data_IF_872304277325
#
_entry.id   IF_872304277325
#
_cell.length_a   1.000
_cell.length_b   1.000
_cell.length_c   1.000
_cell.angle_alpha   90.00
_cell.angle_beta   90.00
_cell.angle_gamma   90.00
#
_symmetry.space_group_name_H-M   'P 1'
#
loop_
_entity.id
_entity.type
_entity.pdbx_description
1 polymer ?
#
# COMPACT_ATOMS: atom_id res chain seq x y z
N UNK A 1 69.82 59.10 -42.49
CA UNK A 1 69.73 57.88 -42.20
C UNK A 1 68.56 57.16 -41.51
N UNK A 2 67.74 56.54 -42.00
CA UNK A 2 66.99 55.24 -41.74
C UNK A 2 67.20 54.78 -40.68
N UNK A 3 65.90 54.07 -39.96
CA UNK A 3 65.43 53.21 -40.22
C UNK A 3 64.23 53.49 -39.39
N UNK A 4 62.42 52.84 -39.53
CA UNK A 4 61.30 53.05 -38.97
C UNK A 4 61.02 51.69 -38.18
N UNK A 5 59.62 51.65 -37.18
CA UNK A 5 59.61 50.71 -36.75
C UNK A 5 58.55 51.09 -35.77
N UNK A 6 57.61 51.48 -35.76
CA UNK A 6 56.31 50.59 -36.03
C UNK A 6 55.88 49.24 -35.72
N UNK A 7 54.51 49.57 -34.44
CA UNK A 7 53.64 48.52 -34.29
C UNK A 7 54.43 47.55 -33.49
N UNK A 8 53.72 47.08 -31.69
CA UNK A 8 52.84 45.81 -31.73
C UNK A 8 51.98 46.55 -30.65
N UNK A 9 50.84 46.60 -31.00
CA UNK A 9 49.41 46.51 -29.70
C UNK A 9 48.89 45.34 -30.07
N UNK A 10 48.67 44.35 -29.26
CA UNK A 10 48.00 43.32 -29.47
C UNK A 10 47.80 43.04 -27.40
N UNK A 11 46.51 43.22 -27.55
CA UNK A 11 45.94 42.79 -26.37
C UNK A 11 45.43 41.30 -26.59
N UNK A 12 46.17 40.09 -25.28
CA UNK A 12 45.99 38.66 -25.61
C UNK A 12 44.90 38.67 -24.08
N UNK A 13 43.42 39.18 -24.96
CA UNK A 13 42.21 38.90 -23.92
C UNK A 13 42.05 37.49 -24.76
N UNK A 14 42.47 36.67 -23.27
CA UNK A 14 41.95 35.18 -23.70
C UNK A 14 40.81 35.49 -23.43
N UNK A 15 39.99 35.79 -23.76
CA UNK A 15 38.42 35.24 -23.83
C UNK A 15 38.55 33.75 -23.65
N UNK A 16 38.08 33.42 -22.68
CA UNK A 16 37.70 31.72 -21.99
C UNK A 16 36.05 32.13 -22.65
N UNK A 17 35.74 32.07 -24.00
CA UNK A 17 34.61 31.68 -24.08
C UNK A 17 34.42 29.96 -24.29
N UNK A 18 34.34 29.73 -22.36
CA UNK A 18 33.71 28.08 -22.32
C UNK A 18 31.84 27.99 -22.91
N UNK A 19 32.28 27.25 -24.13
CA UNK A 19 30.89 26.96 -24.72
C UNK A 19 30.19 26.68 -23.88
N UNK A 20 28.99 27.21 -23.36
CA UNK A 20 28.51 27.03 -22.90
C UNK A 20 27.18 26.03 -23.33
N UNK A 21 26.98 24.82 -23.22
CA UNK A 21 26.63 23.62 -23.52
C UNK A 21 24.89 24.13 -23.53
N UNK A 22 24.43 24.14 -24.78
CA UNK A 22 22.48 24.53 -25.06
C UNK A 22 22.18 22.92 -24.28
N UNK A 23 20.65 23.34 -23.69
CA UNK A 23 19.78 22.61 -23.42
C UNK A 23 19.63 21.80 -24.16
N UNK A 24 19.21 21.62 -25.71
CA UNK A 24 19.42 20.79 -26.52
C UNK A 24 20.75 19.95 -26.22
N UNK A 25 21.85 20.06 -26.40
CA UNK A 25 23.07 18.93 -26.70
C UNK A 25 22.81 18.64 -24.84
N UNK A 26 22.19 19.33 -24.24
CA UNK A 26 22.25 18.35 -22.46
C UNK A 26 21.35 17.34 -22.61
N UNK A 27 20.30 17.40 -23.06
CA UNK A 27 19.30 16.94 -23.07
C UNK A 27 20.26 15.61 -24.16
N UNK A 28 20.51 15.56 -25.56
CA UNK A 28 21.53 14.57 -26.10
C UNK A 28 22.17 13.94 -25.37
N UNK A 29 23.22 14.34 -24.71
CA UNK A 29 24.38 14.34 -23.88
C UNK A 29 23.88 13.11 -22.59
N UNK A 30 22.82 13.45 -22.06
CA UNK A 30 21.90 13.02 -20.76
C UNK A 30 21.51 11.38 -21.64
N UNK A 31 21.16 11.45 -22.55
CA UNK A 31 20.37 10.11 -23.57
C UNK A 31 21.58 9.61 -24.07
N UNK A 32 22.87 9.98 -24.15
CA UNK A 32 24.10 9.42 -25.29
C UNK A 32 24.47 8.61 -24.39
N UNK A 33 24.79 9.24 -22.94
CA UNK A 33 25.45 8.50 -21.87
C UNK A 33 24.88 7.54 -20.66
N UNK A 34 23.35 7.39 -21.44
CA UNK A 34 22.54 6.43 -20.65
C UNK A 34 22.36 6.43 -19.12
N UNK A 35 21.95 8.13 -19.09
CA UNK A 35 21.76 8.17 -17.82
C UNK A 35 20.73 8.05 -16.73
N UNK A 36 19.94 7.65 -17.89
CA UNK A 36 18.27 6.65 -17.50
C UNK A 36 18.79 5.17 -16.63
N UNK A 37 19.83 4.74 -16.74
CA UNK A 37 20.10 3.42 -16.23
C UNK A 37 21.15 3.68 -15.05
N UNK A 38 21.76 4.38 -14.74
CA UNK A 38 22.84 4.56 -13.91
C UNK A 38 22.22 5.04 -12.75
N UNK A 39 22.69 4.29 -11.59
CA UNK A 39 22.16 3.57 -10.51
C UNK A 39 22.95 4.78 -9.37
N UNK A 40 21.81 5.12 -8.80
CA UNK A 40 21.94 6.23 -7.04
C UNK A 40 21.77 5.64 -6.18
N UNK A 41 22.94 5.52 -4.82
CA UNK A 41 22.59 5.35 -3.54
C UNK A 41 21.15 6.14 -2.92
N UNK A 42 20.26 5.93 -2.75
CA UNK A 42 19.30 6.53 -2.34
C UNK A 42 19.14 7.16 -0.68
N UNK A 43 18.35 8.04 -0.21
CA UNK A 43 18.36 7.85 1.54
C UNK A 43 18.44 6.97 2.30
N UNK A 44 17.62 6.06 1.77
CA UNK A 44 16.64 4.51 2.32
C UNK A 44 18.45 3.49 1.77
N UNK A 45 19.24 3.93 1.36
CA UNK A 45 20.32 2.57 1.12
C UNK A 45 20.36 1.78 0.01
N UNK A 46 18.89 2.02 -0.93
CA UNK A 46 18.72 1.44 -2.18
C UNK A 46 19.70 2.13 -2.89
N UNK A 47 19.71 1.24 -4.20
CA UNK A 47 20.38 1.44 -5.20
C UNK A 47 19.37 1.32 -6.60
N UNK A 48 18.75 2.62 -6.87
CA UNK A 48 17.79 3.18 -8.04
C UNK A 48 18.49 3.80 -9.17
N UNK A 49 17.80 3.43 -10.34
CA UNK A 49 18.33 3.97 -11.65
C UNK A 49 17.23 4.97 -11.92
N UNK A 50 16.80 5.61 -13.06
CA UNK A 50 15.34 6.00 -13.26
C UNK A 50 14.46 5.47 -14.07
N UNK A 51 15.48 4.41 -14.55
CA UNK A 51 14.27 2.57 -15.15
C UNK A 51 13.47 2.49 -13.82
N UNK A 52 14.16 2.41 -13.17
CA UNK A 52 13.46 1.32 -11.43
C UNK A 52 12.54 2.51 -10.95
N UNK A 53 12.75 4.03 -11.35
CA UNK A 53 11.26 5.16 -10.59
C UNK A 53 10.29 4.76 -11.89
N UNK A 54 10.63 4.49 -13.26
CA UNK A 54 9.52 4.87 -13.87
C UNK A 54 9.02 3.37 -13.81
N UNK A 55 9.78 2.10 -13.74
CA UNK A 55 8.65 0.92 -13.59
C UNK A 55 8.16 0.84 -12.12
N UNK A 56 8.36 1.70 -10.86
CA UNK A 56 7.81 1.37 -10.18
C UNK A 56 6.62 2.30 -9.78
N UNK A 57 6.57 3.49 -10.47
CA UNK A 57 5.39 4.81 -10.86
C UNK A 57 4.39 3.69 -12.12
N UNK A 58 4.63 3.01 -12.88
CA UNK A 58 4.06 2.06 -13.66
C UNK A 58 3.31 0.86 -12.44
N UNK A 59 3.73 0.27 -11.94
CA UNK A 59 3.76 -0.76 -10.74
C UNK A 59 2.14 -0.46 -10.22
N UNK A 60 2.31 1.00 -9.51
CA UNK A 60 2.00 1.52 -8.31
C UNK A 60 0.69 2.20 -9.02
N UNK A 61 0.74 3.04 -9.87
CA UNK A 61 -0.06 4.18 -10.40
C UNK A 61 -1.06 3.76 -11.92
N UNK A 62 -0.71 2.66 -13.01
CA UNK A 62 -0.81 2.20 -13.93
C UNK A 62 -0.95 3.30 -14.75
N UNK A 63 0.45 4.50 -14.19
CA UNK A 63 0.43 5.55 -15.75
C UNK A 63 2.01 5.69 -15.89
N UNK A 64 2.55 5.97 -16.69
CA UNK A 64 4.12 6.34 -17.16
C UNK A 64 4.42 7.56 -16.48
N UNK A 65 6.03 7.52 -15.47
CA UNK A 65 6.34 8.48 -14.89
C UNK A 65 6.69 9.92 -16.27
N UNK A 66 5.89 11.18 -16.06
CA UNK A 66 6.53 11.73 -17.15
C UNK A 66 8.03 11.96 -17.36
N UNK A 67 7.94 12.57 -18.68
CA UNK A 67 9.47 13.28 -19.05
C UNK A 67 9.51 14.53 -18.23
N UNK A 68 10.45 14.71 -17.73
CA UNK A 68 10.79 16.34 -16.70
C UNK A 68 11.82 17.15 -17.89
N UNK A 69 12.21 18.26 -17.16
CA UNK A 69 13.22 18.68 -18.32
C UNK A 69 14.37 18.53 -17.17
N UNK A 70 14.98 18.37 -18.10
CA UNK A 70 16.98 17.99 -17.08
C UNK A 70 17.90 18.67 -17.78
N UNK A 71 17.49 19.49 -18.69
CA UNK A 71 18.80 19.98 -19.55
C UNK A 71 19.31 20.72 -18.47
N UNK A 72 19.17 21.60 -17.61
CA UNK A 72 19.56 22.33 -16.33
C UNK A 72 20.87 21.43 -15.67
N UNK A 73 20.37 20.25 -15.64
CA UNK A 73 21.79 19.61 -15.52
C UNK A 73 22.68 18.89 -16.04
N UNK A 74 22.69 19.42 -17.51
CA UNK A 74 23.81 19.06 -18.49
C UNK A 74 24.36 17.94 -18.20
N UNK A 75 25.57 17.55 -17.57
CA UNK A 75 26.71 16.42 -17.39
C UNK A 75 26.15 15.90 -15.96
N UNK A 76 25.67 16.25 -14.90
CA UNK A 76 25.40 15.95 -14.11
C UNK A 76 24.44 14.90 -13.74
N UNK A 77 24.88 13.39 -13.75
CA UNK A 77 24.13 12.46 -13.50
C UNK A 77 23.21 12.28 -12.50
N UNK A 78 23.75 12.99 -11.45
CA UNK A 78 23.15 12.84 -9.56
C UNK A 78 22.03 13.92 -9.90
N UNK A 79 22.43 15.50 -10.80
CA UNK A 79 21.21 15.91 -10.41
C UNK A 79 19.90 15.72 -11.23
N UNK A 80 20.60 14.95 -12.31
CA UNK A 80 19.53 14.24 -13.37
C UNK A 80 18.68 13.14 -12.51
N UNK A 81 19.40 12.32 -12.05
CA UNK A 81 18.45 11.23 -11.08
C UNK A 81 17.42 12.28 -10.09
N UNK A 82 18.51 12.84 -8.89
CA UNK A 82 17.13 13.64 -8.10
C UNK A 82 16.16 14.54 -8.84
N UNK A 83 16.10 15.18 -9.83
CA UNK A 83 15.24 15.42 -10.38
C UNK A 83 13.64 14.41 -10.79
N UNK A 84 14.67 13.37 -11.21
CA UNK A 84 13.16 12.09 -11.71
C UNK A 84 12.99 11.54 -10.42
N UNK A 85 13.78 11.58 -9.23
CA UNK A 85 13.12 11.20 -7.70
C UNK A 85 12.39 11.72 -7.14
N UNK A 86 12.42 13.43 -7.21
CA UNK A 86 11.93 14.76 -6.77
C UNK A 86 10.43 13.91 -7.21
N UNK A 87 10.51 14.04 -8.76
CA UNK A 87 9.18 14.14 -9.58
C UNK A 87 8.39 12.68 -9.05
N UNK A 88 8.97 11.67 -9.03
CA UNK A 88 8.78 10.66 -8.56
C UNK A 88 7.61 10.46 -7.31
N UNK A 89 8.56 11.26 -6.14
CA UNK A 89 8.30 10.83 -4.83
C UNK A 89 6.78 12.11 -4.72
N UNK A 90 6.74 13.22 -5.25
CA UNK A 90 5.51 14.11 -5.74
C UNK A 90 4.06 13.48 -5.59
N UNK A 91 4.60 12.68 -7.00
CA UNK A 91 3.13 11.98 -8.02
C UNK A 91 3.35 11.09 -7.15
N UNK A 92 3.56 9.92 -6.25
CA UNK A 92 3.62 9.14 -5.79
C UNK A 92 2.85 9.43 -4.60
N UNK A 93 3.29 10.36 -3.73
CA UNK A 93 2.35 11.29 -2.62
C UNK A 93 0.93 11.64 -2.88
N UNK A 94 0.93 12.44 -4.31
CA UNK A 94 -0.15 12.41 -4.75
C UNK A 94 -1.14 11.76 -4.96
N UNK A 95 -0.81 10.74 -5.67
CA UNK A 95 -1.28 9.32 -6.35
C UNK A 95 -2.30 8.79 -4.84
N UNK A 96 -1.41 8.29 -4.06
CA UNK A 96 -1.65 8.09 -2.57
C UNK A 96 -2.82 8.83 -1.89
N UNK A 97 -2.47 10.22 -2.01
CA UNK A 97 -3.50 10.74 -1.06
C UNK A 97 -4.86 10.89 -1.63
N UNK A 98 -5.26 11.58 -3.09
CA UNK A 98 -6.13 11.07 -3.81
C UNK A 98 -6.64 9.62 -4.06
N UNK A 99 -6.02 8.59 -3.88
CA UNK A 99 -6.60 7.18 -3.67
C UNK A 99 -7.23 6.97 -2.45
N UNK A 100 -6.60 7.47 -1.36
CA UNK A 100 -7.31 7.48 0.41
C UNK A 100 -8.29 8.57 0.45
N UNK A 101 -8.25 9.35 -0.10
CA UNK A 101 -9.61 10.62 -0.08
C UNK A 101 -10.85 9.59 -0.92
N UNK A 102 -10.32 9.14 -2.20
CA UNK A 102 -11.48 8.22 -2.52
C UNK A 102 -11.96 7.08 -1.73
N UNK A 103 -11.21 6.28 -1.28
CA UNK A 103 -11.70 5.55 -0.35
C UNK A 103 -12.35 5.91 0.46
N UNK A 104 -11.73 6.68 1.24
CA UNK A 104 -12.85 7.44 2.27
C UNK A 104 -14.26 7.96 2.10
N UNK A 105 -14.37 8.79 0.57
CA UNK A 105 -15.62 9.13 0.39
C UNK A 105 -16.25 7.88 0.18
N UNK A 106 -15.81 7.03 -0.28
CA UNK A 106 -16.37 5.57 -1.15
C UNK A 106 -16.74 5.08 0.37
N UNK A 107 -16.50 5.11 1.57
CA UNK A 107 -16.87 4.22 2.68
C UNK A 107 -18.23 5.26 3.65
N UNK A 108 -17.83 6.68 3.32
CA UNK A 108 -19.17 7.68 3.42
C UNK A 108 -20.00 7.39 2.95
N UNK A 109 -19.69 7.26 1.68
CA UNK A 109 -20.90 7.10 0.47
C UNK A 109 -21.96 5.92 1.10
N UNK A 110 -20.85 4.84 1.29
CA UNK A 110 -21.62 3.36 1.90
C UNK A 110 -22.11 3.59 3.26
N UNK A 111 -21.71 4.23 4.26
CA UNK A 111 -22.00 4.50 5.42
C UNK A 111 -23.76 5.21 5.85
N UNK A 112 -23.45 6.07 4.41
CA UNK A 112 -25.12 6.65 4.38
C UNK A 112 -26.30 5.64 3.39
N UNK A 113 -25.82 4.70 2.77
CA UNK A 113 -26.58 3.30 2.06
C UNK A 113 -26.83 2.21 3.24
N UNK A 114 -27.88 2.25 3.55
CA UNK A 114 -28.68 1.59 4.33
C UNK A 114 -27.84 -0.28 3.56
N UNK A 115 -27.93 -0.12 2.70
CA UNK A 115 -27.73 -1.59 1.92
C UNK A 115 -26.52 -1.53 2.15
N UNK A 116 -25.64 -0.39 1.55
CA UNK A 116 -23.78 -0.90 1.52
C UNK A 116 -23.82 -1.11 3.13
N UNK A 117 -23.93 -0.47 3.77
CA UNK A 117 -23.48 -0.37 4.98
C UNK A 117 -24.09 -1.64 5.59
N UNK A 118 -25.15 -2.61 5.51
CA UNK A 118 -25.09 -3.53 5.69
C UNK A 118 -24.28 -4.55 4.79
N UNK A 119 -24.41 -4.61 3.71
CA UNK A 119 -23.22 -5.70 3.22
C UNK A 119 -22.20 -6.02 3.96
N UNK A 120 -21.37 -4.07 3.79
CA UNK A 120 -19.96 -4.22 4.23
C UNK A 120 -20.06 -4.64 5.98
N UNK A 121 -20.80 -4.38 6.64
CA UNK A 121 -20.94 -5.02 8.23
C UNK A 121 -21.40 -6.73 7.70
N UNK A 122 -22.10 -7.07 7.12
CA UNK A 122 -22.30 -8.59 6.57
C UNK A 122 -20.90 -9.17 5.96
N UNK A 123 -19.94 -8.70 5.11
CA UNK A 123 -18.77 -8.68 4.74
C UNK A 123 -17.81 -9.09 5.82
N UNK A 124 -17.68 -7.82 6.64
CA UNK A 124 -16.65 -7.45 7.91
C UNK A 124 -17.25 -8.80 8.83
N UNK A 125 -18.54 -9.24 9.08
CA UNK A 125 -18.48 -10.59 9.98
C UNK A 125 -17.99 -11.70 9.38
N UNK A 126 -18.37 -11.85 8.25
CA UNK A 126 -18.12 -13.02 7.43
C UNK A 126 -16.38 -13.36 7.28
N UNK A 127 -15.61 -12.16 7.05
CA UNK A 127 -14.28 -12.34 6.80
C UNK A 127 -13.78 -12.49 8.22
N UNK A 128 -13.99 -12.12 9.32
CA UNK A 128 -13.81 -12.48 11.07
C UNK A 128 -14.21 -13.67 11.38
N UNK A 129 -15.49 -14.38 10.94
CA UNK A 129 -15.56 -15.66 11.36
C UNK A 129 -14.68 -16.35 10.05
N UNK A 130 -14.15 -16.51 9.34
CA UNK A 130 -13.30 -17.03 8.30
C UNK A 130 -11.87 -16.91 9.19
N UNK A 131 -11.66 -15.99 9.58
CA UNK A 131 -9.90 -15.35 10.20
C UNK A 131 -9.91 -16.07 11.35
N UNK A 132 -11.02 -16.19 12.10
CA UNK A 132 -11.88 -17.02 13.75
C UNK A 132 -11.21 -18.29 13.03
N UNK A 133 -11.89 -19.29 12.09
CA UNK A 133 -11.89 -20.56 11.72
C UNK A 133 -10.84 -21.39 11.16
N UNK A 134 -9.61 -20.29 10.22
CA UNK A 134 -8.83 -20.34 9.72
C UNK A 134 -7.44 -20.44 10.78
N UNK A 135 -7.59 -19.75 11.85
CA UNK A 135 -7.08 -19.74 13.33
C UNK A 135 -7.09 -20.72 14.05
N UNK A 136 -8.35 -20.85 14.48
CA UNK A 136 -8.20 -22.21 15.00
C UNK A 136 -8.08 -23.65 14.31
N UNK A 137 -7.97 -23.74 12.74
CA UNK A 137 -7.43 -24.84 12.24
C UNK A 137 -5.97 -24.93 12.40
N UNK A 138 -5.75 -23.77 12.29
CA UNK A 138 -3.95 -23.75 11.99
C UNK A 138 -3.17 -24.02 13.41
N UNK A 139 -3.59 -23.65 14.20
CA UNK A 139 -3.58 -23.47 15.88
C UNK A 139 -3.41 -25.01 16.42
N UNK A 140 -4.81 -25.96 15.88
CA UNK A 140 -5.03 -27.62 16.09
C UNK A 140 -4.61 -28.21 15.15
N UNK A 141 -3.02 -28.49 14.76
CA UNK A 141 -3.00 -29.22 13.04
C UNK A 141 -3.11 -30.72 13.00
N UNK A 142 -2.61 -31.48 14.42
CA UNK A 142 -2.99 -32.51 14.56
C UNK A 142 -4.60 -32.74 15.23
N UNK A 143 -5.48 -31.92 15.37
CA UNK A 143 -6.71 -32.75 15.73
C UNK A 143 -7.45 -31.55 14.88
N UNK A 144 -7.65 -31.15 13.31
CA UNK A 144 -8.43 -30.00 12.83
C UNK A 144 -9.45 -30.68 12.45
N UNK A 145 -10.33 -31.95 12.52
CA UNK A 145 -11.03 -32.48 12.68
C UNK A 145 -12.42 -32.09 14.18
N UNK A 146 -11.82 -32.24 14.73
CA UNK A 146 -11.91 -32.15 15.90
C UNK A 146 -12.19 -30.41 16.59
N UNK A 147 -11.33 -29.94 15.58
CA UNK A 147 -11.69 -27.81 16.32
C UNK A 147 -12.52 -27.45 14.86
N UNK A 148 -12.54 -28.20 13.81
CA UNK A 148 -14.12 -27.73 12.65
C UNK A 148 -15.08 -28.26 13.30
N UNK A 149 -15.00 -29.74 14.12
CA UNK A 149 -16.74 -29.96 14.63
C UNK A 149 -16.82 -29.17 16.18
N UNK A 150 -16.06 -28.38 16.98
CA UNK A 150 -15.90 -27.38 18.12
C UNK A 150 -16.81 -26.45 17.17
N UNK A 151 -15.78 -25.79 16.36
CA UNK A 151 -16.11 -24.45 16.14
C UNK A 151 -17.49 -24.33 15.09
N UNK A 152 -18.04 -25.47 14.45
CA UNK A 152 -19.16 -25.78 13.92
C UNK A 152 -20.24 -25.66 15.13
N UNK A 153 -20.11 -26.56 15.95
CA UNK A 153 -21.32 -26.75 17.22
C UNK A 153 -21.47 -25.70 17.97
N UNK A 154 -20.11 -24.41 18.13
CA UNK A 154 -20.17 -22.99 18.85
C UNK A 154 -21.58 -22.42 18.01
N UNK A 155 -21.10 -22.62 16.38
CA UNK A 155 -21.79 -21.61 15.88
C UNK A 155 -23.09 -21.99 15.91
N UNK A 156 -23.39 -23.43 15.80
CA UNK A 156 -24.94 -23.88 15.76
C UNK A 156 -25.45 -23.68 17.35
N UNK A 157 -24.69 -23.49 17.93
CA UNK A 157 -25.81 -23.05 19.55
C UNK A 157 -25.73 -21.55 19.75
N UNK A 158 -25.03 -20.44 19.18
CA UNK A 158 -24.77 -19.34 19.07
C UNK A 158 -25.79 -19.05 18.04
N UNK A 159 -25.83 -19.74 17.14
CA UNK A 159 -27.37 -19.44 15.90
C UNK A 159 -28.83 -19.57 16.16
N UNK A 160 -28.79 -20.88 17.44
CA UNK A 160 -29.92 -21.50 18.02
C UNK A 160 -30.50 -20.59 19.35
N UNK A 161 -29.34 -19.76 20.02
CA UNK A 161 -29.17 -18.94 21.04
C UNK A 161 -30.38 -17.78 20.73
N UNK A 162 -29.72 -16.92 19.86
CA UNK A 162 -30.37 -16.05 18.37
C UNK A 162 -31.79 -16.16 18.25
N UNK A 163 -31.96 -17.41 17.59
CA UNK A 163 -32.89 -17.90 17.30
C UNK A 163 -34.19 -17.53 18.31
N UNK A 164 -33.75 -18.42 19.61
CA UNK A 164 -34.86 -18.81 20.51
C UNK A 164 -35.04 -16.93 21.44
N UNK A 165 -34.50 -16.01 20.61
CA UNK A 165 -34.63 -14.48 21.37
C UNK A 165 -33.91 -14.10 22.72
N UNK A 166 -32.49 -14.50 22.40
CA UNK A 166 -31.73 -14.72 23.95
C UNK A 166 -30.65 -13.34 23.29
N UNK A 167 -30.55 -12.66 24.19
CA UNK A 167 -29.09 -11.75 24.15
C UNK A 167 -28.26 -12.24 23.43
N UNK A 168 -27.09 -11.55 22.71
CA UNK A 168 -25.38 -11.48 23.05
C UNK A 168 -24.58 -11.81 24.23
N UNK A 169 -25.36 -10.85 25.34
CA UNK A 169 -24.50 -11.09 26.33
C UNK A 169 -25.01 -11.97 27.46
N UNK A 170 -25.96 -12.46 27.23
CA UNK A 170 -26.32 -13.75 27.72
C UNK A 170 -25.80 -14.80 27.80
N UNK A 171 -25.88 -14.87 26.39
CA UNK A 171 -25.25 -15.97 25.71
C UNK A 171 -23.50 -16.15 25.77
N UNK A 172 -22.78 -14.88 25.87
CA UNK A 172 -21.20 -14.90 26.41
C UNK A 172 -21.38 -14.71 27.74
N UNK A 173 -22.20 -14.32 28.84
CA UNK A 173 -21.54 -15.04 30.10
C UNK A 173 -22.24 -16.51 30.76
N UNK A 174 -22.87 -16.92 30.12
CA UNK A 174 -23.12 -18.11 29.86
C UNK A 174 -22.03 -19.02 29.29
N UNK A 175 -21.39 -18.80 28.42
CA UNK A 175 -19.99 -18.92 27.83
C UNK A 175 -18.75 -18.77 28.96
N UNK A 176 -18.55 -17.75 29.31
CA UNK A 176 -17.61 -17.61 30.20
C UNK A 176 -17.81 -18.43 31.53
N UNK A 177 -18.74 -18.70 32.30
CA UNK A 177 -19.45 -19.34 33.49
C UNK A 177 -19.35 -21.00 33.13
N UNK A 178 -18.74 -21.05 31.52
CA UNK A 178 -19.13 -22.71 31.40
C UNK A 178 -17.51 -23.69 32.30
N UNK A 179 -18.11 -24.65 32.81
CA UNK A 179 -17.11 -25.40 33.39
C UNK A 179 -16.22 -26.43 32.38
N UNK A 180 -14.85 -26.52 32.81
CA UNK A 180 -14.02 -27.02 31.80
C UNK A 180 -13.15 -26.62 30.67
N UNK A 181 -13.63 -25.43 30.35
CA UNK A 181 -12.81 -24.51 29.73
C UNK A 181 -11.22 -23.89 30.48
N UNK A 182 -10.19 -24.14 29.64
CA UNK A 182 -9.62 -23.53 30.11
C UNK A 182 -9.32 -21.73 29.86
N UNK A 183 -8.41 -20.94 29.90
CA UNK A 183 -8.61 -19.02 29.78
C UNK A 183 -8.20 -19.02 28.44
N UNK A 184 -7.30 -19.90 27.75
CA UNK A 184 -6.99 -19.66 26.40
C UNK A 184 -8.20 -19.74 25.48
N UNK A 185 -8.62 -21.09 25.48
CA UNK A 185 -10.00 -22.38 25.35
C UNK A 185 -11.11 -21.00 24.92
N UNK A 186 -11.36 -20.75 26.49
CA UNK A 186 -12.34 -19.63 26.74
C UNK A 186 -12.18 -18.50 25.96
N UNK A 187 -11.29 -17.52 25.76
CA UNK A 187 -11.56 -16.89 25.10
C UNK A 187 -11.49 -16.64 23.59
N UNK A 188 -10.94 -17.77 23.12
CA UNK A 188 -11.36 -17.69 21.54
C UNK A 188 -12.46 -18.49 21.52
N UNK A 189 -13.29 -19.59 22.12
CA UNK A 189 -14.94 -19.75 21.94
C UNK A 189 -15.73 -18.51 22.16
N UNK A 190 -14.91 -17.63 23.11
CA UNK A 190 -16.48 -16.13 23.32
C UNK A 190 -16.11 -15.52 21.97
N UNK A 191 -15.11 -15.19 21.45
CA UNK A 191 -15.29 -14.18 20.09
C UNK A 191 -15.78 -15.03 18.81
N UNK A 192 -15.76 -16.41 18.84
CA UNK A 192 -16.63 -17.12 17.57
C UNK A 192 -17.52 -17.38 18.09
N UNK A 193 -18.46 -17.63 19.24
CA UNK A 193 -19.56 -17.67 20.03
C UNK A 193 -20.27 -16.54 19.36
N UNK A 194 -19.81 -14.84 20.07
CA UNK A 194 -20.11 -13.73 19.27
C UNK A 194 -20.18 -13.18 17.82
N UNK A 195 -18.90 -13.60 17.29
CA UNK A 195 -19.20 -13.41 15.96
C UNK A 195 -20.17 -14.54 14.99
N UNK A 196 -20.44 -15.53 15.79
CA UNK A 196 -21.70 -16.43 14.69
C UNK A 196 -22.93 -16.06 15.39
N UNK A 197 -23.49 -15.39 16.75
CA UNK A 197 -24.26 -14.70 16.63
C UNK A 197 -24.64 -13.73 15.88
N UNK A 198 -24.05 -12.64 15.91
CA UNK A 198 -23.71 -11.59 15.20
C UNK A 198 -24.18 -11.55 13.58
N UNK A 199 -23.37 -12.75 13.09
CA UNK A 199 -23.39 -13.19 11.67
C UNK A 199 -25.20 -14.01 11.28
N UNK A 200 -25.55 -14.40 12.36
CA UNK A 200 -27.13 -15.29 12.25
C UNK A 200 -27.99 -13.61 12.53
N UNK A 201 -27.64 -12.81 13.36
CA UNK A 201 -28.76 -11.82 13.58
C UNK A 201 -28.97 -10.96 12.39
N UNK A 202 -27.59 -10.89 11.63
CA UNK A 202 -27.62 -10.07 10.20
C UNK A 202 -28.49 -11.12 9.23
N UNK A 203 -29.09 -11.84 9.45
CA UNK A 203 -29.68 -12.95 8.33
C UNK A 203 -28.63 -14.15 7.39
N UNK A 204 -27.50 -13.45 8.15
CA UNK A 204 -26.58 -14.82 7.18
C UNK A 204 -26.50 -15.93 7.59
N UNK A 205 -26.21 -16.95 7.11
CA UNK A 205 -25.82 -18.79 7.16
C UNK A 205 -24.18 -18.31 7.56
N UNK A 206 -23.70 -18.84 8.52
CA UNK A 206 -22.19 -18.83 9.14
C UNK A 206 -21.49 -20.27 8.35
N UNK A 207 -22.32 -20.93 7.95
CA UNK A 207 -21.85 -22.23 7.30
C UNK A 207 -21.14 -21.62 5.99
N UNK A 208 -21.90 -20.59 5.38
CA UNK A 208 -21.51 -19.91 4.04
C UNK A 208 -20.67 -19.11 4.56
N UNK A 209 -20.49 -18.13 5.45
CA UNK A 209 -19.52 -16.92 6.21
C UNK A 209 -18.09 -17.73 6.24
N UNK A 210 -17.75 -19.04 6.64
CA UNK A 210 -16.63 -19.87 7.12
C UNK A 210 -15.75 -20.43 5.73
N UNK A 211 -16.60 -20.00 4.13
CA UNK A 211 -16.55 -20.77 3.48
C UNK A 211 -15.75 -19.17 2.03
#
# INVERSE_FOLDING_TARGET
MRIKNAFLCTLLSFFAYGCAMSPTDAVSYQKDNGFDAIKHRTSGGEKLSVLDLKSRYKTETNNNLPIIQTASCKTDDVCYYDSYAKTYDDLVNKYRLEKSKQKAKEEESCASDEKCSREKAVSDLSQRLRQQYSFMLSTNPYFQGDADSIFRSVCDASAKYYKNGNSKESLINNLRDAPGLGPQARGQLLDIASTCWDITKAGVNWNVAIR
#
